data_IF_011621954483
#
_entry.id   IF_011621954483
#
_cell.length_a   1.000
_cell.length_b   1.000
_cell.length_c   1.000
_cell.angle_alpha   90.00
_cell.angle_beta   90.00
_cell.angle_gamma   90.00
#
_symmetry.space_group_name_H-M   'P 1'
#
loop_
_entity.id
_entity.type
_entity.pdbx_description
1 polymer ?
#
# COMPACT_ATOMS: atom_id res chain seq x y z
N UNK A 1 3.21 20.13 -2.45
CA UNK A 1 1.22 20.15 -2.73
C UNK A 1 1.53 19.72 -3.84
N UNK A 2 0.79 17.87 -4.11
CA UNK A 2 1.08 17.11 -5.29
C UNK A 2 -0.66 17.28 -5.29
N UNK A 3 -1.16 16.81 -6.36
CA UNK A 3 -2.54 17.05 -6.36
C UNK A 3 -3.03 15.60 -7.09
N UNK A 4 -1.97 14.38 -6.80
CA UNK A 4 -2.41 12.83 -7.02
C UNK A 4 -3.02 12.40 -5.77
N UNK A 5 -3.97 11.33 -6.14
CA UNK A 5 -4.76 10.31 -5.96
C UNK A 5 -4.20 9.14 -5.67
N UNK A 6 -4.25 8.05 -4.58
CA UNK A 6 -3.78 6.95 -4.40
C UNK A 6 -5.04 6.65 -3.74
N UNK A 7 -5.55 5.43 -4.40
CA UNK A 7 -6.61 4.59 -3.29
C UNK A 7 -6.81 2.65 -4.03
N UNK A 8 -7.01 2.44 -3.17
CA UNK A 8 -7.54 0.45 -3.55
C UNK A 8 -9.14 0.91 -3.94
N UNK A 9 -9.83 -0.21 -4.71
CA UNK A 9 -11.37 -0.24 -4.56
C UNK A 9 -11.48 -1.61 -4.13
N UNK A 10 -12.29 -2.00 -2.83
CA UNK A 10 -12.65 -3.28 -2.45
C UNK A 10 -14.17 -3.21 -2.41
N UNK A 11 -14.67 -4.66 -2.68
CA UNK A 11 -15.71 -5.07 -2.58
C UNK A 11 -15.67 -5.55 -1.24
N UNK A 12 -16.74 -5.39 0.06
CA UNK A 12 -16.84 -5.75 1.41
C UNK A 12 -18.15 -6.03 1.56
N UNK A 13 -18.80 -6.89 1.53
CA UNK A 13 -20.37 -7.27 1.25
C UNK A 13 -20.77 -7.69 2.98
N UNK A 14 -19.49 -7.89 3.25
CA UNK A 14 -20.16 -8.07 5.32
C UNK A 14 -20.03 -6.92 6.07
N UNK A 15 -19.75 -5.64 5.09
CA UNK A 15 -19.99 -4.63 6.16
C UNK A 15 -21.28 -3.78 6.09
N UNK A 16 -22.02 -3.79 4.62
CA UNK A 16 -23.64 -3.48 5.01
C UNK A 16 -23.89 -5.19 5.81
N UNK A 17 -25.03 -4.50 6.64
CA UNK A 17 -25.05 -5.40 7.71
C UNK A 17 -26.43 -6.54 6.94
N UNK A 18 -26.98 -7.44 7.43
CA UNK A 18 -28.24 -8.48 7.02
C UNK A 18 -28.84 -8.66 5.71
N UNK A 19 -29.20 -6.56 5.40
CA UNK A 19 -29.89 -6.45 4.21
C UNK A 19 -29.17 -5.80 3.30
N UNK A 20 -28.11 -5.12 3.61
CA UNK A 20 -27.41 -4.46 2.46
C UNK A 20 -26.23 -5.40 1.45
N UNK A 21 -26.30 -5.99 1.14
CA UNK A 21 -25.25 -6.97 0.34
C UNK A 21 -25.46 -6.46 -1.17
N UNK A 22 -26.19 -5.32 -1.79
CA UNK A 22 -26.15 -4.78 -2.95
C UNK A 22 -25.38 -4.26 -3.71
N UNK A 23 -24.72 -2.92 -2.64
CA UNK A 23 -23.61 -2.20 -2.95
C UNK A 23 -22.79 -2.41 -1.56
N UNK A 24 -21.39 -2.81 -2.29
CA UNK A 24 -20.39 -3.30 -1.34
C UNK A 24 -18.95 -2.84 -1.53
N UNK A 25 -18.90 -1.45 -2.94
CA UNK A 25 -17.95 -0.94 -3.09
C UNK A 25 -17.35 -0.19 -1.88
N UNK A 26 -16.04 -0.39 -1.56
CA UNK A 26 -15.52 0.35 -0.78
C UNK A 26 -14.12 0.81 -1.38
N UNK A 27 -13.93 2.20 -1.09
CA UNK A 27 -12.56 3.04 -1.43
C UNK A 27 -12.03 3.42 -0.05
N UNK A 28 -10.34 2.63 -0.30
CA UNK A 28 -9.57 2.78 0.88
C UNK A 28 -8.74 4.33 0.09
N UNK A 29 -8.47 5.35 0.52
CA UNK A 29 -7.52 6.22 0.14
C UNK A 29 -6.19 6.19 0.97
N UNK A 30 -4.98 6.13 0.14
CA UNK A 30 -4.13 6.13 0.47
C UNK A 30 -3.05 7.30 0.08
N UNK A 31 -2.25 7.48 1.39
CA UNK A 31 -1.15 8.36 1.13
C UNK A 31 -0.36 8.03 -0.18
N UNK A 32 -0.40 9.06 -1.30
CA UNK A 32 0.56 8.70 -2.13
C UNK A 32 2.29 8.22 -2.34
N UNK A 33 2.67 8.82 -0.55
CA UNK A 33 3.79 8.58 0.00
C UNK A 33 3.99 7.35 0.46
N UNK A 34 3.29 6.44 0.34
CA UNK A 34 3.30 4.71 0.68
C UNK A 34 3.40 4.31 -0.23
N UNK A 35 3.65 4.68 -1.53
CA UNK A 35 3.85 4.19 -2.66
C UNK A 35 4.74 4.24 -3.16
N UNK A 36 5.86 3.20 -3.23
CA UNK A 36 7.62 3.47 -3.12
C UNK A 36 8.03 1.92 -3.31
N UNK A 37 9.36 2.13 -3.86
CA UNK A 37 10.04 0.81 -3.66
C UNK A 37 10.60 0.13 -2.66
N UNK A 38 10.01 -1.06 -2.45
CA UNK A 38 10.86 -1.72 -1.18
C UNK A 38 11.89 -1.50 -0.59
N UNK A 39 11.94 -1.27 0.44
CA UNK A 39 13.56 -0.76 1.53
C UNK A 39 13.73 0.08 0.71
N UNK A 40 13.54 1.49 0.20
CA UNK A 40 13.52 2.39 -0.32
C UNK A 40 15.51 1.98 -1.59
N UNK A 41 14.62 0.80 -2.37
CA UNK A 41 15.59 -0.03 -3.55
C UNK A 41 15.50 1.53 -4.59
N UNK A 42 16.62 1.64 -5.30
CA UNK A 42 16.81 2.35 -6.44
C UNK A 42 15.62 1.75 -7.38
N UNK A 43 15.00 2.46 -8.40
CA UNK A 43 14.64 2.25 -9.41
C UNK A 43 15.51 1.17 -10.76
N UNK A 44 14.82 0.71 -11.29
CA UNK A 44 15.33 -0.15 -12.06
C UNK A 44 14.21 -0.45 -13.41
N UNK A 45 15.14 -1.15 -14.25
CA UNK A 45 13.76 -1.47 -15.58
C UNK A 45 12.66 -1.85 -15.08
N UNK A 46 12.71 -3.02 -13.93
CA UNK A 46 11.44 -3.56 -13.42
C UNK A 46 10.54 -3.16 -12.62
N UNK A 47 10.84 -2.23 -11.83
CA UNK A 47 10.90 -1.36 -10.64
C UNK A 47 10.87 0.00 -10.36
N UNK A 48 10.09 0.85 -10.34
CA UNK A 48 10.07 2.02 -10.59
C UNK A 48 9.07 2.51 -9.77
N UNK A 49 9.20 3.62 -8.12
CA UNK A 49 8.62 4.37 -7.68
C UNK A 49 7.28 3.58 -6.69
N UNK A 50 7.68 1.97 -6.69
CA UNK A 50 6.82 1.42 -5.90
C UNK A 50 5.94 0.49 -7.20
N UNK A 51 6.17 0.97 -8.68
CA UNK A 51 5.53 -0.37 -9.17
C UNK A 51 6.44 -1.49 -10.24
N UNK A 52 5.74 -2.32 -9.66
CA UNK A 52 6.25 -3.52 -10.80
C UNK A 52 6.00 -3.31 -12.21
N UNK A 53 6.86 -3.53 -12.90
CA UNK A 53 6.96 -3.34 -14.28
C UNK A 53 7.15 -4.64 -14.82
N UNK A 54 6.54 -5.18 -16.19
CA UNK A 54 6.56 -6.54 -16.81
C UNK A 54 7.94 -5.91 -17.69
N UNK A 55 7.81 -6.95 -19.03
CA UNK A 55 9.27 -6.55 -20.23
C UNK A 55 8.50 -5.63 -21.08
N UNK A 56 7.40 -5.25 -20.97
CA UNK A 56 6.54 -4.19 -21.79
C UNK A 56 6.99 -2.69 -21.13
N UNK A 57 6.71 -2.80 -19.99
CA UNK A 57 6.64 -1.63 -18.99
C UNK A 57 4.90 -1.53 -18.56
N UNK A 58 4.04 -2.65 -18.75
CA UNK A 58 3.11 -3.22 -18.28
C UNK A 58 3.07 -2.89 -16.63
N UNK A 59 2.38 -2.24 -16.03
CA UNK A 59 2.30 -2.17 -13.94
C UNK A 59 2.04 -3.79 -13.95
N UNK A 60 2.28 -4.70 -12.93
CA UNK A 60 2.27 -5.90 -12.37
C UNK A 60 1.73 -6.23 -10.94
N UNK A 61 2.51 -4.82 -10.61
CA UNK A 61 1.62 -4.79 -8.76
C UNK A 61 2.25 -3.48 -8.56
N UNK A 62 1.99 -2.92 -7.59
CA UNK A 62 2.10 -2.14 -6.60
C UNK A 62 2.37 -2.08 -4.67
N UNK A 63 3.75 -1.47 -4.73
CA UNK A 63 4.24 -1.83 -3.33
C UNK A 63 3.73 -0.24 -2.42
N UNK A 64 2.68 -0.79 -1.25
CA UNK A 64 2.55 0.25 -0.77
C UNK A 64 2.80 -0.09 0.87
N UNK A 65 4.31 0.85 1.70
CA UNK A 65 4.17 0.92 2.87
C UNK A 65 3.04 0.98 3.87
N UNK A 66 3.35 -0.28 5.15
CA UNK A 66 2.07 0.03 6.24
C UNK A 66 2.88 0.67 7.50
N UNK A 67 3.79 1.25 7.39
CA UNK A 67 4.55 2.09 7.97
C UNK A 67 5.21 3.30 7.24
N UNK A 68 5.39 4.82 7.69
CA UNK A 68 6.51 5.53 7.05
C UNK A 68 7.67 5.47 8.36
N UNK A 69 8.58 6.01 7.25
CA UNK A 69 10.13 5.78 8.08
C UNK A 69 9.79 6.62 9.70
N UNK A 70 9.22 7.10 9.63
CA UNK A 70 9.31 8.11 10.87
C UNK A 70 8.48 7.21 12.20
N UNK A 71 7.41 6.15 11.65
CA UNK A 71 6.86 5.58 12.84
C UNK A 71 7.73 4.90 13.66
N UNK A 72 8.61 4.37 13.15
CA UNK A 72 9.73 3.93 13.94
C UNK A 72 10.51 4.80 15.31
N UNK A 73 10.78 5.75 15.02
CA UNK A 73 10.67 6.72 16.19
C UNK A 73 9.60 7.02 17.48
N UNK A 74 8.52 7.01 17.12
CA UNK A 74 7.17 7.47 17.86
C UNK A 74 7.39 6.27 19.04
N UNK A 75 7.40 4.97 19.17
CA UNK A 75 7.46 4.01 19.98
C UNK A 75 9.02 3.38 20.26
N UNK A 76 9.39 3.88 20.90
CA UNK A 76 10.73 3.90 22.12
C UNK A 76 9.63 3.63 23.47
N UNK A 77 9.37 2.20 23.96
CA UNK A 77 10.40 1.17 24.18
C UNK A 77 9.54 -0.48 23.81
N UNK A 78 8.68 -0.40 23.18
CA UNK A 78 7.98 -1.42 23.24
C UNK A 78 7.54 -2.16 22.08
N UNK A 79 8.48 -3.35 21.42
CA UNK A 79 7.89 -4.06 20.47
C UNK A 79 8.64 -4.02 19.14
N UNK A 80 10.19 -4.01 19.10
CA UNK A 80 11.17 -3.93 17.90
C UNK A 80 10.90 -4.97 17.43
N UNK A 81 10.75 -6.05 17.68
CA UNK A 81 10.49 -7.50 17.04
C UNK A 81 9.23 -7.94 16.09
N UNK A 82 8.24 -7.65 16.30
CA UNK A 82 7.13 -8.19 15.45
C UNK A 82 6.94 -7.48 14.22
N UNK A 83 7.00 -6.03 14.49
CA UNK A 83 6.66 -4.53 13.51
C UNK A 83 7.47 -4.91 12.06
N UNK A 84 9.01 -5.46 12.18
CA UNK A 84 9.63 -5.62 11.00
C UNK A 84 9.71 -6.85 10.01
N UNK A 85 8.39 -7.72 10.17
CA UNK A 85 7.69 -8.22 9.45
C UNK A 85 6.38 -8.34 8.26
N UNK A 86 6.46 -7.26 8.52
CA UNK A 86 4.79 -6.87 7.66
C UNK A 86 5.18 -5.48 7.39
N UNK A 87 5.60 -4.83 6.40
CA UNK A 87 6.40 -3.15 5.95
C UNK A 87 5.58 -2.83 4.95
N UNK A 88 5.00 -4.18 3.90
CA UNK A 88 4.69 -4.02 2.59
C UNK A 88 2.93 -4.94 2.31
N UNK A 89 1.97 -4.18 2.04
CA UNK A 89 1.11 -4.88 1.35
C UNK A 89 1.07 -4.46 0.07
N UNK A 90 1.37 -5.71 -0.83
CA UNK A 90 1.24 -6.02 -2.34
C UNK A 90 0.32 -6.20 -3.11
N UNK A 91 -0.49 -5.09 -3.79
CA UNK A 91 -1.76 -5.32 -4.58
C UNK A 91 -1.15 -5.64 -6.10
N UNK A 92 -2.10 -6.44 -6.52
CA UNK A 92 -2.25 -7.04 -8.14
C UNK A 92 -3.55 -6.33 -9.12
#
# INVERSE_FOLDING_TARGET
MGGEVLATAEWLPDRGGPYDKHYATAIQIIDPARLCNPNDLMDTDRLRAGVELDRHGAPRAYHIREAMQGDCFVYLPLGFADRLKSQWRQFF
#
